data_IF_377757878062
#
_entry.id   IF_377757878062
#
_cell.length_a   1.000
_cell.length_b   1.000
_cell.length_c   1.000
_cell.angle_alpha   90.00
_cell.angle_beta   90.00
_cell.angle_gamma   90.00
#
_symmetry.space_group_name_H-M   'P 1'
#
loop_
_entity.id
_entity.type
_entity.pdbx_description
1 polymer ?
#
# COMPACT_ATOMS: atom_id res chain seq x y z
N UNK A 1 -13.42 -20.81 1.24
CA UNK A 1 -13.21 -19.40 0.72
C UNK A 1 -13.79 -18.21 2.07
N UNK A 2 -13.25 -17.78 2.81
CA UNK A 2 -13.62 -17.32 3.89
C UNK A 2 -14.35 -15.50 3.46
N UNK A 3 -15.15 -14.82 3.48
CA UNK A 3 -15.95 -14.06 2.91
C UNK A 3 -15.65 -12.99 4.79
N UNK A 4 -14.49 -11.84 4.38
CA UNK A 4 -14.02 -11.04 5.30
C UNK A 4 -15.50 -10.17 4.50
N UNK A 5 -16.06 -9.41 5.88
CA UNK A 5 -17.10 -7.79 6.08
C UNK A 5 -15.73 -7.01 6.38
N UNK A 6 -16.12 -5.99 6.05
CA UNK A 6 -15.58 -4.40 5.73
C UNK A 6 -15.79 -4.14 7.54
N UNK A 7 -14.76 -3.30 7.90
CA UNK A 7 -14.15 -2.95 9.23
C UNK A 7 -14.23 -3.83 10.11
N UNK A 8 -14.37 -5.42 9.72
CA UNK A 8 -14.73 -6.29 10.77
C UNK A 8 -13.11 -7.27 10.74
N UNK A 9 -12.46 -7.24 11.74
CA UNK A 9 -10.92 -7.66 12.15
C UNK A 9 -11.15 -9.91 11.89
N UNK A 10 -10.69 -10.18 10.97
CA UNK A 10 -10.26 -11.60 11.31
C UNK A 10 -9.30 -12.06 11.90
N UNK A 11 -9.79 -12.38 12.93
CA UNK A 11 -9.26 -13.24 14.22
C UNK A 11 -8.92 -14.62 14.06
N UNK A 12 -7.55 -15.05 14.94
CA UNK A 12 -7.46 -16.44 15.14
C UNK A 12 -7.38 -16.83 16.87
N UNK A 13 -7.77 -17.67 17.17
CA UNK A 13 -7.60 -17.91 18.74
C UNK A 13 -6.71 -18.88 18.86
N UNK A 14 -5.49 -18.73 19.72
CA UNK A 14 -4.47 -19.40 20.24
C UNK A 14 -4.91 -20.68 21.05
N UNK A 15 -4.28 -22.01 21.10
CA UNK A 15 -4.80 -22.79 22.49
C UNK A 15 -3.96 -22.57 23.89
N UNK A 16 -3.76 -21.02 23.92
CA UNK A 16 -3.30 -20.16 25.23
C UNK A 16 -4.70 -19.50 25.61
N UNK A 17 -5.81 -19.34 24.57
CA UNK A 17 -6.90 -18.46 24.46
C UNK A 17 -7.08 -16.89 24.45
N UNK A 18 -5.71 -16.86 23.81
CA UNK A 18 -5.10 -15.52 23.30
C UNK A 18 -6.05 -15.62 21.64
N UNK A 19 -6.44 -13.97 21.37
CA UNK A 19 -6.79 -13.61 19.95
C UNK A 19 -5.79 -13.19 19.77
N UNK A 20 -5.74 -13.33 18.06
CA UNK A 20 -4.07 -12.58 17.64
C UNK A 20 -5.53 -11.99 16.29
N UNK A 21 -5.18 -10.85 15.93
CA UNK A 21 -5.79 -10.61 14.32
C UNK A 21 -4.66 -10.99 13.13
N UNK A 22 -5.64 -11.28 12.30
CA UNK A 22 -4.82 -11.87 10.77
C UNK A 22 -4.53 -10.91 10.07
N UNK A 23 -6.00 -10.52 9.41
CA UNK A 23 -6.16 -9.62 8.90
C UNK A 23 -7.67 -8.25 8.80
N UNK A 24 -7.52 -7.32 8.64
CA UNK A 24 -8.87 -6.39 7.95
C UNK A 24 -9.15 -6.13 7.02
N UNK A 25 -10.06 -6.04 6.53
CA UNK A 25 -10.73 -5.13 5.26
C UNK A 25 -11.19 -4.25 5.44
N UNK A 26 -11.26 -3.32 4.79
CA UNK A 26 -11.64 -1.55 5.00
C UNK A 26 -11.97 -1.29 3.71
N UNK A 27 -12.96 -0.53 3.61
CA UNK A 27 -13.52 0.38 2.37
C UNK A 27 -13.30 1.74 2.73
N UNK A 28 -13.66 2.72 2.21
CA UNK A 28 -13.90 3.96 2.56
C UNK A 28 -15.16 4.09 3.05
N UNK A 29 -16.14 3.35 2.84
CA UNK A 29 -17.25 3.32 3.41
C UNK A 29 -17.74 2.93 5.65
N UNK A 30 -16.76 1.88 4.96
CA UNK A 30 -16.44 1.43 6.44
C UNK A 30 -16.25 2.13 7.45
N UNK A 31 -15.37 3.28 6.58
CA UNK A 31 -14.08 3.70 7.27
C UNK A 31 -14.83 5.34 7.94
N UNK A 32 -15.52 5.15 7.28
CA UNK A 32 -16.92 6.75 7.69
C UNK A 32 -17.49 6.73 8.98
N UNK A 33 -17.74 5.34 9.22
CA UNK A 33 -18.48 5.12 10.19
C UNK A 33 -17.32 5.64 12.01
N UNK A 34 -16.27 6.04 11.49
CA UNK A 34 -15.32 6.34 12.31
C UNK A 34 -15.03 7.93 12.35
N UNK A 35 -15.85 8.52 11.79
CA UNK A 35 -16.38 10.30 11.50
C UNK A 35 -15.01 10.71 10.85
N UNK A 36 -14.48 11.72 11.96
CA UNK A 36 -13.09 12.82 10.80
C UNK A 36 -12.22 11.62 10.54
N UNK A 37 -11.98 10.41 10.96
CA UNK A 37 -10.77 9.34 10.55
C UNK A 37 -11.33 9.17 9.24
N UNK A 38 -12.62 8.47 9.61
CA UNK A 38 -13.11 8.46 7.66
C UNK A 38 -12.85 9.62 6.74
N UNK A 39 -13.24 10.67 7.00
CA UNK A 39 -13.22 12.01 6.20
C UNK A 39 -11.72 12.29 5.99
N UNK A 40 -10.79 12.24 7.00
CA UNK A 40 -9.23 11.93 6.46
C UNK A 40 -8.48 10.65 6.05
N UNK A 41 -9.39 9.73 5.85
CA UNK A 41 -8.63 8.32 4.81
C UNK A 41 -9.52 8.44 3.73
N UNK A 42 -10.57 9.47 3.24
CA UNK A 42 -11.31 9.99 1.82
C UNK A 42 -10.17 10.66 1.14
N UNK A 43 -9.78 12.06 1.78
CA UNK A 43 -9.25 12.50 1.43
C UNK A 43 -7.68 12.32 0.78
N UNK A 44 -7.18 11.38 1.80
CA UNK A 44 -5.73 11.17 1.29
C UNK A 44 -5.96 9.94 0.33
N UNK A 45 -6.72 9.36 0.59
CA UNK A 45 -7.45 7.88 -0.88
C UNK A 45 -7.58 8.73 -2.14
N UNK A 46 -8.47 9.96 -2.11
CA UNK A 46 -8.11 10.78 -3.59
C UNK A 46 -7.03 11.66 -3.89
N UNK A 47 -6.41 11.55 -2.72
CA UNK A 47 -5.17 12.50 -3.04
C UNK A 47 -4.27 11.31 -3.51
N UNK A 48 -3.80 10.27 -3.31
CA UNK A 48 -3.09 9.15 -3.54
C UNK A 48 -3.46 8.70 -5.19
N UNK A 49 -4.86 8.82 -5.50
CA UNK A 49 -5.56 8.21 -6.94
C UNK A 49 -4.98 9.68 -7.47
N UNK A 50 -5.24 10.61 -6.95
CA UNK A 50 -4.64 12.11 -7.82
C UNK A 50 -3.10 11.90 -8.47
N UNK A 51 -2.11 11.64 -7.78
CA UNK A 51 -0.71 11.10 -7.45
C UNK A 51 -0.50 9.75 -8.09
N UNK A 52 -1.20 8.69 -8.39
CA UNK A 52 -1.25 7.45 -8.86
C UNK A 52 -1.28 7.59 -10.24
N UNK A 53 -2.26 8.36 -10.60
CA UNK A 53 -3.24 8.18 -12.03
C UNK A 53 -2.81 9.70 -13.28
N UNK A 54 -2.67 10.36 -12.05
CA UNK A 54 -2.46 11.89 -12.73
C UNK A 54 -3.47 12.64 -12.66
N UNK A 55 -3.46 14.00 -12.97
CA UNK A 55 -4.85 15.07 -12.54
C UNK A 55 -4.47 16.03 -14.05
N UNK A 56 -5.04 16.36 -14.41
CA UNK A 56 -5.10 17.42 -15.12
C UNK A 56 -4.82 19.10 -14.46
N UNK A 57 -4.56 19.90 -14.91
CA UNK A 57 -4.22 21.04 -14.31
C UNK A 57 -5.82 21.82 -14.44
N UNK A 58 -6.30 22.35 -12.92
CA UNK A 58 -7.47 23.21 -12.90
C UNK A 58 -7.33 24.48 -12.32
N UNK A 59 -7.49 25.19 -13.53
CA UNK A 59 -7.28 26.95 -13.28
C UNK A 59 -8.03 27.29 -11.80
N UNK A 60 -9.33 26.99 -11.88
CA UNK A 60 -10.48 26.68 -10.74
C UNK A 60 -10.33 26.45 -9.47
N UNK A 61 -9.19 26.07 -9.03
CA UNK A 61 -8.65 25.19 -7.88
C UNK A 61 -7.28 25.35 -7.64
N UNK A 62 -6.72 25.86 -8.79
CA UNK A 62 -5.08 26.11 -8.74
C UNK A 62 -4.46 24.49 -8.47
N UNK A 63 -4.93 23.68 -9.29
CA UNK A 63 -4.32 22.19 -9.63
C UNK A 63 -3.58 22.49 -10.60
N UNK A 64 -2.00 22.06 -10.09
CA UNK A 64 -1.15 21.86 -11.59
C UNK A 64 -1.01 20.05 -12.11
N UNK A 65 -1.21 20.38 -13.51
CA UNK A 65 -1.20 18.94 -13.61
C UNK A 65 0.02 18.37 -13.07
N UNK A 66 -0.38 16.74 -12.90
CA UNK A 66 0.64 15.87 -12.66
C UNK A 66 0.65 14.78 -13.24
N UNK A 67 1.71 13.93 -14.01
CA UNK A 67 1.61 12.87 -14.55
C UNK A 67 1.28 11.89 -13.76
N UNK A 68 0.74 10.33 -14.10
CA UNK A 68 0.54 9.98 -13.50
C UNK A 68 2.28 8.92 -12.94
N UNK A 69 2.17 8.28 -11.84
CA UNK A 69 3.41 8.11 -11.52
C UNK A 69 4.69 7.14 -12.08
N UNK A 70 3.59 6.38 -12.49
CA UNK A 70 3.89 4.79 -13.32
C UNK A 70 4.40 4.99 -14.66
N UNK A 71 4.23 6.42 -15.22
CA UNK A 71 4.70 6.90 -16.45
C UNK A 71 6.34 7.83 -16.18
N UNK A 72 6.41 7.75 -14.50
CA UNK A 72 7.72 9.07 -14.73
C UNK A 72 9.02 8.47 -15.52
N UNK A 73 9.85 9.19 -16.22
CA UNK A 73 10.76 9.10 -16.41
C UNK A 73 12.10 8.60 -15.45
N UNK A 74 13.05 7.11 -16.01
CA UNK A 74 13.83 6.77 -14.72
C UNK A 74 13.35 5.70 -14.32
N UNK A 75 11.68 5.84 -14.02
CA UNK A 75 11.30 4.41 -12.94
C UNK A 75 11.50 3.25 -13.75
N UNK A 76 11.94 2.43 -12.70
CA UNK A 76 12.87 1.04 -12.65
C UNK A 76 11.99 0.28 -12.30
N UNK A 77 11.50 -1.01 -13.42
CA UNK A 77 10.58 -2.06 -12.71
C UNK A 77 12.19 -2.72 -12.03
N UNK A 78 11.19 -3.61 -10.96
CA UNK A 78 12.13 -5.13 -10.17
C UNK A 78 12.00 -5.50 -11.17
N UNK A 79 13.48 -6.70 -10.80
CA UNK A 79 14.23 -7.57 -11.30
C UNK A 79 13.10 -8.56 -11.57
N UNK A 80 12.44 -9.13 -10.75
CA UNK A 80 11.63 -10.10 -10.17
C UNK A 80 10.55 -9.86 -10.99
N UNK A 81 10.01 -8.65 -11.67
CA UNK A 81 9.01 -8.51 -12.97
C UNK A 81 9.12 -9.12 -14.15
N UNK A 82 8.39 -10.60 -14.55
CA UNK A 82 8.75 -11.23 -15.68
C UNK A 82 8.84 -10.28 -16.86
N UNK A 83 9.55 -10.77 -17.88
CA UNK A 83 9.69 -10.14 -19.48
C UNK A 83 8.38 -10.42 -19.89
N UNK A 84 7.57 -10.02 -19.42
CA UNK A 84 6.03 -9.92 -20.51
C UNK A 84 6.40 -9.35 -21.39
N UNK A 85 6.41 -9.45 -22.74
CA UNK A 85 7.07 -8.86 -24.11
C UNK A 85 5.58 -8.10 -24.90
N UNK A 86 4.45 -8.69 -24.21
CA UNK A 86 3.04 -8.52 -24.86
C UNK A 86 2.62 -7.72 -23.91
N UNK A 87 2.95 -7.30 -22.36
CA UNK A 87 2.71 -6.35 -21.60
C UNK A 87 2.46 -4.95 -22.33
N UNK A 88 1.72 -3.82 -21.68
CA UNK A 88 2.00 -2.47 -21.93
C UNK A 88 3.46 -2.04 -21.24
N UNK A 89 3.88 -1.04 -21.67
CA UNK A 89 5.44 -0.60 -21.17
C UNK A 89 5.41 -0.16 -20.01
N UNK A 90 4.68 -0.10 -19.11
CA UNK A 90 4.00 0.57 -17.88
C UNK A 90 3.48 -0.71 -16.96
N UNK A 91 3.49 -1.50 -17.13
CA UNK A 91 3.09 -2.86 -15.95
C UNK A 91 4.34 -3.91 -15.39
N UNK A 92 4.00 -3.92 -14.16
CA UNK A 92 5.04 -4.43 -13.70
C UNK A 92 5.15 -3.95 -12.06
N UNK A 93 5.91 -4.52 -11.50
CA UNK A 93 6.44 -4.05 -9.90
C UNK A 93 7.68 -2.78 -9.66
N UNK A 94 7.40 -2.08 -8.78
CA UNK A 94 7.97 -0.82 -8.69
C UNK A 94 8.50 -0.34 -6.84
N UNK A 95 9.57 -0.40 -7.12
CA UNK A 95 9.82 -0.14 -5.37
C UNK A 95 10.28 1.06 -4.96
N UNK A 96 9.80 1.86 -4.16
CA UNK A 96 9.55 3.25 -4.29
C UNK A 96 10.20 4.00 -2.84
N UNK A 97 10.45 3.27 -1.90
CA UNK A 97 11.10 3.72 -0.79
C UNK A 97 12.48 3.09 -0.30
N UNK A 98 12.30 2.10 0.20
CA UNK A 98 13.71 0.87 0.26
C UNK A 98 13.96 -0.29 -0.65
N UNK A 99 14.46 -0.71 -0.84
CA UNK A 99 14.83 -2.14 -1.37
C UNK A 99 15.83 -2.46 -0.55
N UNK A 100 16.43 -3.98 -0.64
CA UNK A 100 17.38 -4.96 -0.22
C UNK A 100 18.46 -4.94 -1.37
N UNK A 101 19.49 -4.60 -1.01
CA UNK A 101 20.44 -4.91 -1.98
C UNK A 101 20.83 -6.42 -2.44
N UNK A 102 20.22 -6.64 -3.83
CA UNK A 102 20.37 -8.31 -4.08
C UNK A 102 22.03 -8.81 -4.31
N UNK A 103 22.53 -9.39 -3.98
CA UNK A 103 23.77 -10.13 -3.93
C UNK A 103 24.70 -9.50 -3.32
N UNK A 104 24.72 -8.63 -2.56
CA UNK A 104 25.78 -7.78 -1.61
C UNK A 104 25.55 -8.75 -0.01
N UNK A 105 24.58 -9.65 0.64
CA UNK A 105 24.00 -10.22 1.48
C UNK A 105 22.81 -9.88 2.11
N UNK A 106 22.30 -10.21 3.03
CA UNK A 106 21.26 -10.05 3.32
C UNK A 106 21.13 -9.19 4.67
N UNK A 107 20.89 -7.91 4.36
CA UNK A 107 21.32 -6.87 5.59
C UNK A 107 21.24 -5.42 4.95
N UNK A 108 21.81 -5.15 3.70
CA UNK A 108 22.12 -3.93 3.26
C UNK A 108 20.72 -3.07 2.84
N UNK A 109 19.93 -2.38 3.80
CA UNK A 109 18.55 -1.67 3.35
C UNK A 109 19.68 -0.19 2.34
N UNK A 110 18.68 -0.29 1.39
CA UNK A 110 19.52 1.07 0.55
C UNK A 110 17.71 1.89 0.16
N UNK A 111 18.14 2.98 0.01
CA UNK A 111 17.02 3.93 -0.70
C UNK A 111 16.10 3.44 -2.03
N UNK A 112 15.44 3.03 -2.53
CA UNK A 112 15.27 2.83 -3.73
C UNK A 112 15.45 4.11 -4.99
N UNK A 113 16.75 4.06 -5.63
CA UNK A 113 16.75 4.99 -6.24
C UNK A 113 15.81 4.93 -7.66
N UNK A 114 14.98 5.47 -7.82
CA UNK A 114 13.85 5.18 -8.96
C UNK A 114 13.96 6.22 -9.78
N UNK A 115 14.41 7.14 -9.38
CA UNK A 115 14.71 8.37 -10.66
C UNK A 115 15.64 9.61 -9.71
N UNK A 116 15.73 10.64 -10.40
CA UNK A 116 16.56 11.95 -10.24
C UNK A 116 16.21 12.96 -10.65
N UNK A 117 14.61 12.80 -11.12
CA UNK A 117 14.05 14.35 -11.64
C UNK A 117 13.59 14.73 -10.01
N UNK A 118 13.17 16.16 -9.68
CA UNK A 118 12.89 16.49 -8.53
C UNK A 118 11.57 16.74 -8.68
N UNK A 119 10.72 16.41 -9.55
CA UNK A 119 9.83 16.46 -9.67
C UNK A 119 9.13 14.91 -9.24
N UNK A 120 9.32 14.03 -9.90
CA UNK A 120 8.88 12.66 -9.50
C UNK A 120 9.61 12.51 -7.76
N UNK A 121 10.59 12.57 -7.28
CA UNK A 121 11.20 12.88 -5.90
C UNK A 121 9.78 13.26 -5.21
N UNK A 122 9.41 14.49 -5.60
CA UNK A 122 8.51 15.17 -4.73
C UNK A 122 7.16 14.29 -4.47
N UNK A 123 6.71 13.56 -5.86
CA UNK A 123 5.75 12.86 -6.03
C UNK A 123 5.69 11.54 -4.72
N UNK A 124 7.21 10.94 -5.31
CA UNK A 124 6.88 9.87 -4.63
C UNK A 124 6.90 10.06 -2.95
N UNK A 125 7.58 11.16 -2.68
CA UNK A 125 7.72 11.11 -1.40
C UNK A 125 6.43 11.42 -0.65
N UNK A 126 5.26 12.61 -1.09
CA UNK A 126 4.12 12.94 -0.87
C UNK A 126 2.87 11.37 -1.13
N UNK A 127 3.28 10.24 -2.08
CA UNK A 127 2.45 9.16 -1.67
C UNK A 127 3.38 8.72 -0.77
N UNK A 128 4.47 8.24 -0.40
CA UNK A 128 4.95 7.66 0.95
C UNK A 128 4.23 8.56 1.70
N UNK A 129 4.37 10.22 2.00
CA UNK A 129 3.66 10.32 3.23
C UNK A 129 1.93 9.80 3.38
N UNK A 130 1.09 9.72 1.95
CA UNK A 130 0.05 9.27 3.04
C UNK A 130 -0.08 8.07 3.11
N UNK A 131 0.44 7.10 2.29
CA UNK A 131 0.64 5.16 2.75
C UNK A 131 0.59 5.64 4.55
N UNK A 132 1.71 6.18 4.75
CA UNK A 132 2.13 6.48 6.07
C UNK A 132 1.17 6.50 6.81
N UNK A 133 0.62 8.00 6.43
CA UNK A 133 -0.61 8.28 7.38
C UNK A 133 -1.80 7.39 7.22
N UNK A 134 -2.35 6.85 5.86
CA UNK A 134 -3.23 5.74 6.47
C UNK A 134 -3.25 4.74 6.75
N UNK A 135 -1.55 4.39 7.31
CA UNK A 135 -1.32 3.12 7.65
C UNK A 135 -1.75 3.33 9.39
N UNK A 136 -1.33 4.61 10.09
CA UNK A 136 -1.10 5.24 11.22
C UNK A 136 -3.18 5.44 11.62
N UNK A 137 -3.87 5.78 10.44
CA UNK A 137 -4.71 5.97 10.94
C UNK A 137 -5.84 4.95 11.13
N UNK A 138 -5.48 3.87 9.58
CA UNK A 138 -6.16 2.21 9.84
C UNK A 138 -6.01 1.23 10.63
N UNK A 139 -4.35 1.43 11.09
CA UNK A 139 -3.87 0.12 11.87
C UNK A 139 -4.49 0.15 13.25
N UNK A 140 -4.87 1.22 14.24
CA UNK A 140 -5.50 1.53 15.25
C UNK A 140 -6.92 0.83 15.41
N UNK A 141 -7.67 1.25 14.29
CA UNK A 141 -9.24 0.17 14.45
C UNK A 141 -9.15 -0.98 13.50
N UNK A 142 -8.09 -1.45 13.19
CA UNK A 142 -8.13 -3.27 12.30
C UNK A 142 -7.86 -4.22 13.76
N UNK A 143 -7.09 -3.36 14.56
CA UNK A 143 -6.31 -4.53 15.25
C UNK A 143 -6.29 -4.40 17.08
N UNK A 144 -5.95 -4.90 17.65
CA UNK A 144 -6.60 -5.20 18.98
C UNK A 144 -5.27 -4.05 19.68
N UNK A 145 -5.70 -2.95 21.21
CA UNK A 145 -4.62 -2.41 21.57
C UNK A 145 -3.58 -2.69 21.72
N UNK A 146 -3.28 -4.20 22.48
CA UNK A 146 -2.37 -4.47 22.49
C UNK A 146 -1.01 -4.79 21.54
N UNK A 147 -2.15 -5.34 20.40
CA UNK A 147 -1.05 -5.38 19.17
C UNK A 147 -0.42 -4.26 18.59
N UNK A 148 -1.29 -3.57 18.59
CA UNK A 148 -1.03 -1.79 18.26
C UNK A 148 0.02 -1.28 19.55
N UNK A 149 0.01 -1.14 20.44
CA UNK A 149 0.83 -0.62 21.32
C UNK A 149 2.18 -1.60 21.07
N UNK A 150 2.14 -3.09 21.18
CA UNK A 150 3.33 -3.39 20.06
C UNK A 150 3.68 -3.36 19.28
N UNK A 151 3.49 -2.98 18.29
CA UNK A 151 4.20 -1.98 16.92
C UNK A 151 4.53 -0.97 17.03
N UNK A 152 3.68 0.19 17.65
CA UNK A 152 4.43 1.06 17.99
C UNK A 152 5.68 1.30 18.86
N UNK A 153 6.00 0.79 19.90
CA UNK A 153 6.81 -0.10 20.32
C UNK A 153 7.63 -0.12 19.92
N UNK A 154 7.40 -1.20 18.99
CA UNK A 154 8.97 -2.00 17.67
C UNK A 154 9.14 -0.62 17.37
N UNK A 155 8.64 -0.10 16.62
CA UNK A 155 8.36 0.97 15.64
C UNK A 155 9.25 2.41 16.10
N UNK A 156 8.92 3.03 17.54
CA UNK A 156 9.69 3.74 18.32
C UNK A 156 11.09 3.46 19.14
N UNK A 157 11.32 2.40 19.58
CA UNK A 157 12.17 1.69 20.27
C UNK A 157 13.33 1.54 19.37
N UNK A 158 13.14 0.88 18.06
CA UNK A 158 13.78 0.26 16.99
C UNK A 158 14.63 1.78 15.83
N UNK A 159 13.59 3.02 16.60
CA UNK A 159 14.46 4.28 15.40
C UNK A 159 14.06 3.95 13.97
N UNK A 160 12.59 3.02 13.90
CA UNK A 160 12.66 2.96 12.36
C UNK A 160 11.83 4.24 11.50
N UNK A 161 13.32 4.65 11.07
CA UNK A 161 12.75 6.06 10.30
C UNK A 161 12.34 5.56 8.59
N UNK A 162 11.80 6.25 8.04
CA UNK A 162 11.22 6.25 6.84
C UNK A 162 11.11 7.34 5.81
N UNK A 163 10.97 6.76 4.68
CA UNK A 163 10.49 8.10 3.45
C UNK A 163 9.36 8.75 3.89
N UNK A 164 9.21 9.50 5.29
CA UNK A 164 8.08 10.48 5.02
C UNK A 164 7.91 11.44 6.36
N UNK A 165 8.87 11.32 7.10
CA UNK A 165 9.24 12.59 7.97
C UNK A 165 10.00 11.81 9.47
N UNK A 166 9.87 12.55 10.98
CA UNK A 166 10.21 11.87 11.90
C UNK A 166 9.63 10.96 12.27
N UNK A 167 8.64 10.45 11.96
CA UNK A 167 7.82 9.35 12.25
C UNK A 167 7.97 8.01 11.77
N UNK A 168 8.08 6.68 12.69
CA UNK A 168 7.97 5.68 11.87
C UNK A 168 6.79 5.57 10.83
N UNK A 169 7.06 4.56 9.85
CA UNK A 169 6.58 4.25 8.36
C UNK A 169 6.95 3.54 7.76
N UNK A 170 6.07 3.51 6.56
CA UNK A 170 6.73 2.23 5.57
C UNK A 170 8.73 1.93 5.27
N UNK A 171 8.71 0.73 6.05
CA UNK A 171 9.95 0.59 5.68
C UNK A 171 10.35 0.22 3.88
N UNK A 172 9.39 -0.31 3.48
CA UNK A 172 9.29 -0.67 1.99
C UNK A 172 8.09 -0.42 1.51
N UNK A 173 7.80 0.09 0.40
CA UNK A 173 7.07 -0.01 -0.53
C UNK A 173 7.18 -0.23 -1.96
N UNK A 174 6.45 -1.17 -2.09
CA UNK A 174 6.20 -1.52 -3.51
C UNK A 174 4.67 -1.27 -4.25
N UNK A 175 5.13 -0.80 -5.25
CA UNK A 175 3.71 -0.14 -6.20
C UNK A 175 3.58 -1.21 -7.13
N UNK A 176 2.39 -1.91 -7.66
CA UNK A 176 2.44 -2.46 -8.85
C UNK A 176 1.59 -2.01 -10.20
N UNK A 177 1.31 -2.20 -11.33
CA UNK A 177 0.50 -1.43 -12.01
C UNK A 177 0.26 -2.67 -12.79
N UNK A 178 -0.49 -2.58 -13.65
CA UNK A 178 -1.89 -3.67 -14.84
C UNK A 178 -2.64 -2.30 -15.81
N UNK A 179 -2.32 -2.58 -17.05
CA UNK A 179 -3.12 -1.73 -17.75
C UNK A 179 -4.27 -2.59 -18.24
N UNK A 180 -4.35 -3.87 -17.72
CA UNK A 180 -5.70 -4.53 -19.10
C UNK A 180 -6.24 -5.44 -17.33
N UNK A 181 -7.32 -5.10 -17.91
CA UNK A 181 -8.62 -6.24 -17.00
C UNK A 181 -8.81 -7.37 -16.96
N UNK A 182 -7.61 -7.76 -17.16
CA UNK A 182 -7.05 -9.35 -17.30
C UNK A 182 -7.40 -10.00 -15.45
N UNK A 183 -7.51 -10.69 -15.43
CA UNK A 183 -8.04 -11.62 -13.79
C UNK A 183 -6.75 -11.15 -13.32
N UNK A 184 -6.65 -10.73 -12.03
CA UNK A 184 -5.04 -10.04 -11.45
C UNK A 184 -4.03 -11.08 -10.64
N UNK A 185 -5.05 -12.23 -11.01
CA UNK A 185 -3.73 -13.38 -10.88
C UNK A 185 -3.01 -14.39 -12.08
N UNK A 186 -3.30 -13.67 -13.34
CA UNK A 186 -2.86 -13.83 -14.69
C UNK A 186 -1.76 -13.14 -14.95
N UNK A 187 -1.97 -11.93 -15.36
CA UNK A 187 -1.41 -11.10 -15.97
C UNK A 187 -0.03 -10.53 -14.94
N UNK A 188 0.84 -11.22 -14.22
CA UNK A 188 1.61 -11.09 -13.42
C UNK A 188 1.58 -10.75 -12.16
N UNK A 189 1.77 -10.99 -11.02
CA UNK A 189 1.38 -10.26 -9.75
C UNK A 189 1.40 -9.09 -8.87
N UNK A 190 0.10 -8.97 -8.17
CA UNK A 190 -0.03 -7.74 -7.70
C UNK A 190 -0.47 -6.35 -8.75
N UNK A 191 -1.03 -5.64 -8.29
CA UNK A 191 -1.41 -4.60 -9.36
C UNK A 191 -1.82 -3.31 -7.97
N UNK A 192 -1.52 -2.11 -8.01
CA UNK A 192 -1.65 -1.11 -7.56
C UNK A 192 -1.37 -1.21 -5.65
N UNK A 193 -0.67 -2.67 -5.61
CA UNK A 193 -0.59 -2.68 -3.49
C UNK A 193 0.48 -1.98 -3.52
N UNK A 194 0.69 -1.19 -3.13
CA UNK A 194 1.41 -1.01 -1.80
C UNK A 194 1.73 -1.73 -0.66
N UNK A 195 3.12 -2.29 -0.79
CA UNK A 195 2.83 -2.94 0.72
C UNK A 195 4.21 -2.76 0.98
N UNK A 196 4.62 -3.46 2.68
CA UNK A 196 5.70 -3.35 3.04
C UNK A 196 6.57 -5.17 2.74
N UNK A 197 7.85 -4.96 2.00
CA UNK A 197 8.29 -6.63 2.11
C UNK A 197 8.29 -7.14 3.31
N UNK A 198 7.79 -8.46 3.32
CA UNK A 198 7.57 -9.25 4.32
C UNK A 198 9.30 -10.05 4.82
N UNK A 199 10.16 -9.78 4.24
CA UNK A 199 11.63 -9.99 5.14
C UNK A 199 12.12 -8.81 6.04
N UNK A 200 11.49 -7.58 5.79
CA UNK A 200 11.87 -6.53 6.58
C UNK A 200 11.46 -6.49 7.65
N UNK A 201 10.26 -6.30 8.14
CA UNK A 201 9.30 -6.46 9.25
C UNK A 201 8.47 -7.21 9.55
N UNK A 202 9.03 -8.37 10.01
CA UNK A 202 8.09 -9.95 10.05
C UNK A 202 6.66 -9.62 11.57
N UNK A 203 7.23 -8.58 11.73
CA UNK A 203 6.80 -8.43 13.37
C UNK A 203 5.30 -7.02 12.74
N UNK A 204 5.46 -6.07 11.90
CA UNK A 204 4.46 -5.37 11.64
C UNK A 204 3.44 -5.61 10.60
N UNK A 205 2.54 -4.86 10.31
CA UNK A 205 0.93 -4.76 9.97
C UNK A 205 1.19 -4.31 8.58
N UNK A 206 0.94 -5.25 7.10
CA UNK A 206 1.23 -4.81 5.85
C UNK A 206 -0.19 -4.17 5.57
N UNK A 207 -0.24 -2.84 5.41
CA UNK A 207 -1.48 -2.13 4.40
C UNK A 207 -1.20 -2.03 3.50
N UNK A 208 -2.33 -2.97 2.78
CA UNK A 208 -2.30 -3.03 1.36
C UNK A 208 -3.56 -2.04 0.66
N UNK A 209 -3.19 -1.45 0.01
CA UNK A 209 -4.18 -0.63 -0.78
C UNK A 209 -4.09 -0.55 -2.29
N UNK A 210 -5.45 -1.03 -2.74
CA UNK A 210 -5.73 -1.46 -4.26
C UNK A 210 -6.46 0.42 -4.15
N UNK A 211 -6.00 0.57 -5.41
CA UNK A 211 -6.55 2.00 -6.50
C UNK A 211 -6.90 1.17 -7.77
N UNK A 212 -7.97 1.84 -8.27
CA UNK A 212 -8.96 1.28 -8.98
C UNK A 212 -8.87 2.58 -9.96
N UNK A 213 -8.46 2.77 -11.68
CA UNK A 213 -9.03 3.36 -12.18
C UNK A 213 -10.75 3.62 -12.46
N UNK A 214 -10.97 4.37 -11.49
CA UNK A 214 -12.26 4.39 -11.96
C UNK A 214 -12.71 6.44 -11.61
N UNK A 215 -14.11 6.74 -12.60
CA UNK A 215 -14.55 7.89 -12.26
C UNK A 215 -13.97 8.55 -10.95
N UNK A 216 -14.45 9.97 -11.11
CA UNK A 216 -14.16 11.31 -9.67
C UNK A 216 -15.84 10.33 -8.96
N UNK A 217 -14.95 10.39 -7.58
CA UNK A 217 -16.47 10.45 -6.78
C UNK A 217 -16.65 8.61 -6.67
N UNK A 218 -16.23 7.66 -7.51
CA UNK A 218 -16.28 6.41 -7.05
C UNK A 218 -15.35 6.01 -6.02
N UNK A 219 -15.92 4.75 -5.06
CA UNK A 219 -14.70 4.23 -4.43
C UNK A 219 -13.53 3.68 -4.56
N UNK A 220 -12.50 4.49 -4.46
CA UNK A 220 -10.88 4.21 -5.13
C UNK A 220 -10.51 3.09 -5.15
N UNK A 221 -11.09 2.41 -4.09
CA UNK A 221 -10.66 0.71 -3.74
C UNK A 221 -10.30 0.34 -2.54
N UNK A 222 -10.27 -0.97 -1.99
CA UNK A 222 -10.47 -1.41 -0.40
C UNK A 222 -9.06 -1.09 -0.03
N UNK A 223 -8.71 -1.02 1.29
CA UNK A 223 -7.45 -0.97 1.92
C UNK A 223 -7.72 -2.89 2.70
N UNK A 224 -6.76 -3.13 2.58
CA UNK A 224 -6.36 -4.68 3.51
C UNK A 224 -5.23 -4.60 4.40
N UNK A 225 -5.51 -4.79 5.79
CA UNK A 225 -4.24 -4.73 6.66
C UNK A 225 -4.36 -6.12 7.02
N UNK A 226 -2.99 -6.38 6.78
CA UNK A 226 -2.65 -8.48 7.12
C UNK A 226 -0.98 -8.59 7.60
N UNK A 227 -0.63 -9.04 8.48
CA UNK A 227 -0.01 -10.07 9.21
C UNK A 227 0.77 -11.45 8.51
N UNK A 228 2.06 -11.97 8.29
CA UNK A 228 2.22 -12.68 7.45
C UNK A 228 2.27 -12.77 6.72
N UNK A 229 2.76 -11.72 5.23
CA UNK A 229 1.80 -12.27 4.08
C UNK A 229 2.25 -13.60 3.16
N UNK A 230 3.16 -14.48 3.39
CA UNK A 230 3.79 -16.09 3.53
C UNK A 230 2.31 -16.85 3.01
N UNK A 231 1.09 -16.48 3.57
CA UNK A 231 0.56 -17.65 3.72
C UNK A 231 -1.25 -16.90 3.11
N UNK A 232 -1.50 -15.54 3.43
CA UNK A 232 -2.30 -14.97 2.62
C UNK A 232 -2.26 -14.29 1.83
N UNK A 233 -1.83 -15.41 0.94
CA UNK A 233 -1.96 -15.29 -0.41
C UNK A 233 -3.24 -14.77 -1.46
N UNK A 234 -3.59 -13.84 -1.82
CA UNK A 234 -4.57 -14.12 -2.45
C UNK A 234 -5.81 -14.02 -2.55
N UNK A 235 -5.81 -15.42 -2.22
CA UNK A 235 -7.54 -15.75 -1.94
C UNK A 235 -8.17 -14.70 -1.32
N UNK A 236 -7.70 -14.73 -0.50
CA UNK A 236 -8.48 -13.53 0.46
C UNK A 236 -8.99 -12.13 0.21
N UNK A 237 -8.24 -11.33 -1.30
CA UNK A 237 -8.31 -10.77 -1.93
C UNK A 237 -9.04 -10.83 -2.87
N UNK A 238 -9.00 -11.75 -3.66
CA UNK A 238 -9.86 -12.06 -4.78
C UNK A 238 -11.31 -12.31 -4.34
N UNK A 239 -11.61 -13.13 -2.91
CA UNK A 239 -12.71 -12.91 -2.37
C UNK A 239 -13.08 -11.62 -2.18
N UNK A 240 -12.66 -10.61 -2.18
CA UNK A 240 -13.28 -9.42 -2.01
C UNK A 240 -13.66 -8.97 -3.01
N UNK A 241 -12.82 -9.13 -4.24
CA UNK A 241 -13.23 -8.68 -5.69
C UNK A 241 -13.51 -9.21 -6.36
N UNK A 242 -14.58 -10.56 -5.83
CA UNK A 242 -15.77 -11.36 -6.73
C UNK A 242 -16.94 -10.76 -6.38
N UNK A 243 -17.69 -9.76 -5.80
CA UNK A 243 -18.59 -8.83 -5.65
C UNK A 243 -18.41 -7.50 -5.93
N UNK A 244 -17.19 -6.32 -6.23
CA UNK A 244 -17.53 -5.60 -7.02
C UNK A 244 -17.70 -5.64 -8.76
#
# INVERSE_FOLDING_TARGET
>A
MVEMLPGIPYTHELPTGAVLTIACAHTLESLKEYGAVGDEAEMLAEELRGLTFGCNADPSTGQTACPPIYTAPGLKRNNRSGDDKDSPGFDGSYNLASTLGEGQGSGIFMPAVQTDTPEVREQIGRILQILNRLWQIILPRSVSKLEHNLVEFDATDNNTFSFGGLFSGPTSVQMNTSSWGQIFSQSIGWQSTWHTDIHGAPTHWTLIVMMLRIPKGSDPGPFLLGRLCSCMSFKLFELFMNKI
#
